data_IF_073531732406
#
_entry.id   IF_073531732406
#
_cell.length_a   1.000
_cell.length_b   1.000
_cell.length_c   1.000
_cell.angle_alpha   90.00
_cell.angle_beta   90.00
_cell.angle_gamma   90.00
#
_symmetry.space_group_name_H-M   'P 1'
#
loop_
_entity.id
_entity.type
_entity.pdbx_description
1 polymer ?
#
# COMPACT_ATOMS: atom_id res chain seq x y z
N UNK A 1 -20.74 -6.94 -31.83
CA UNK A 1 -20.00 -7.77 -30.82
C UNK A 1 -19.07 -8.76 -30.85
N UNK A 2 -17.84 -8.56 -30.63
CA UNK A 2 -17.46 -9.66 -30.59
C UNK A 2 -17.69 -11.01 -30.14
N UNK A 3 -17.27 -12.38 -31.56
CA UNK A 3 -17.89 -13.11 -31.20
C UNK A 3 -17.22 -14.12 -29.93
N UNK A 4 -16.32 -13.64 -28.88
CA UNK A 4 -15.80 -14.03 -27.68
C UNK A 4 -15.96 -13.38 -26.82
N UNK A 5 -16.86 -12.35 -26.90
CA UNK A 5 -17.26 -11.66 -25.89
C UNK A 5 -19.32 -12.69 -25.94
N UNK A 6 -19.62 -12.75 -26.95
CA UNK A 6 -20.62 -13.43 -27.15
C UNK A 6 -21.00 -14.80 -26.64
N UNK A 7 -19.51 -15.48 -26.77
CA UNK A 7 -19.90 -16.77 -26.12
C UNK A 7 -19.22 -16.69 -24.94
N UNK A 8 -18.86 -15.76 -24.30
CA UNK A 8 -18.36 -15.43 -22.89
C UNK A 8 -19.86 -15.21 -22.11
N UNK A 9 -20.65 -14.47 -22.50
CA UNK A 9 -21.79 -14.45 -21.78
C UNK A 9 -22.65 -15.28 -21.82
N UNK A 10 -23.27 -16.08 -23.20
CA UNK A 10 -23.50 -17.18 -23.32
C UNK A 10 -23.44 -17.87 -21.76
N UNK A 11 -21.87 -18.58 -21.68
CA UNK A 11 -21.42 -19.23 -20.75
C UNK A 11 -21.64 -18.87 -19.10
N UNK A 12 -21.87 -17.22 -18.57
CA UNK A 12 -22.39 -16.93 -17.65
C UNK A 12 -23.56 -16.58 -17.48
N UNK A 13 -24.66 -16.72 -19.07
CA UNK A 13 -26.08 -16.67 -18.88
C UNK A 13 -26.30 -15.01 -18.60
N UNK A 14 -25.41 -14.51 -18.39
CA UNK A 14 -25.49 -12.38 -18.30
C UNK A 14 -25.08 -11.90 -19.36
N UNK A 15 -25.49 -10.72 -19.41
CA UNK A 15 -24.58 -9.77 -20.40
C UNK A 15 -23.70 -8.92 -19.69
N UNK A 16 -22.84 -8.90 -20.15
CA UNK A 16 -21.46 -8.02 -20.27
C UNK A 16 -21.80 -6.83 -20.43
N UNK A 17 -22.23 -6.07 -21.73
CA UNK A 17 -22.42 -5.24 -21.87
C UNK A 17 -23.72 -4.05 -22.40
N UNK A 18 -24.04 -3.29 -22.12
CA UNK A 18 -25.36 -2.87 -22.70
C UNK A 18 -25.31 -2.03 -23.73
N UNK A 19 -26.08 -1.92 -24.57
CA UNK A 19 -26.06 -0.49 -25.80
C UNK A 19 -26.91 0.58 -25.22
N UNK A 20 -25.98 1.79 -24.92
CA UNK A 20 -27.15 2.87 -24.91
C UNK A 20 -26.75 3.86 -26.07
N UNK A 21 -27.55 4.06 -26.60
CA UNK A 21 -28.01 4.73 -27.75
C UNK A 21 -26.49 4.26 -29.52
N UNK A 22 -26.04 4.52 -28.66
CA UNK A 22 -24.15 4.27 -29.98
C UNK A 22 -23.33 4.30 -28.84
N UNK A 23 -23.05 3.90 -27.57
CA UNK A 23 -22.37 3.98 -26.97
C UNK A 23 -22.80 2.48 -26.27
N UNK A 24 -21.62 1.66 -26.16
CA UNK A 24 -21.31 0.39 -25.58
C UNK A 24 -20.86 0.70 -24.20
N UNK A 25 -21.68 0.43 -22.80
CA UNK A 25 -21.48 0.25 -21.87
C UNK A 25 -21.46 -0.92 -20.94
N UNK A 26 -20.50 -1.06 -20.02
CA UNK A 26 -20.06 -2.29 -19.12
C UNK A 26 -21.96 -2.65 -17.91
N UNK A 27 -21.95 -3.76 -18.25
CA UNK A 27 -23.26 -3.75 -17.16
C UNK A 27 -22.45 -4.32 -15.70
N UNK A 28 -23.14 -4.35 -14.72
CA UNK A 28 -22.62 -4.56 -13.20
C UNK A 28 -21.93 -5.74 -13.60
N UNK A 29 -22.29 -6.97 -14.04
CA UNK A 29 -21.62 -8.12 -14.31
C UNK A 29 -20.26 -7.72 -14.90
N UNK A 30 -20.58 -7.13 -16.12
CA UNK A 30 -18.91 -6.52 -16.93
C UNK A 30 -17.80 -6.10 -16.40
N UNK A 31 -18.62 -5.14 -15.07
CA UNK A 31 -17.93 -4.03 -14.03
C UNK A 31 -17.28 -5.00 -13.29
N UNK A 32 -17.69 -6.51 -13.06
CA UNK A 32 -17.40 -7.08 -12.10
C UNK A 32 -15.66 -7.85 -12.52
N UNK A 33 -16.47 -8.21 -14.01
CA UNK A 33 -15.60 -9.15 -14.69
C UNK A 33 -14.49 -8.56 -15.34
N UNK A 34 -14.64 -7.23 -15.78
CA UNK A 34 -13.62 -6.72 -16.38
C UNK A 34 -11.98 -6.59 -15.91
N UNK A 35 -12.06 -6.65 -14.48
CA UNK A 35 -10.65 -6.47 -13.69
C UNK A 35 -10.28 -7.45 -13.94
N UNK A 36 -10.95 -8.33 -13.65
CA UNK A 36 -9.85 -9.70 -13.51
C UNK A 36 -9.61 -10.19 -14.66
N UNK A 37 -10.51 -9.95 -15.88
CA UNK A 37 -9.63 -10.53 -17.06
C UNK A 37 -8.81 -8.99 -17.36
N UNK A 38 -8.73 -8.36 -17.28
CA UNK A 38 -7.52 -7.49 -17.99
C UNK A 38 -6.11 -8.02 -17.01
N UNK A 39 -6.45 -8.03 -15.59
CA UNK A 39 -5.45 -8.51 -15.03
C UNK A 39 -4.66 -10.47 -15.01
N UNK A 40 -5.89 -10.75 -15.82
CA UNK A 40 -5.66 -12.24 -16.31
C UNK A 40 -4.38 -11.85 -17.65
N UNK A 41 -5.07 -11.15 -18.50
CA UNK A 41 -4.45 -10.62 -19.81
C UNK A 41 -2.89 -10.08 -19.76
N UNK A 42 -2.82 -9.15 -18.38
CA UNK A 42 -1.48 -8.58 -18.57
C UNK A 42 -0.32 -9.89 -18.11
N UNK A 43 -0.63 -10.48 -17.29
CA UNK A 43 -0.47 -11.83 -16.47
C UNK A 43 0.34 -12.77 -17.70
N UNK A 44 -0.38 -12.71 -19.18
CA UNK A 44 -0.04 -13.72 -19.85
C UNK A 44 1.09 -12.73 -20.88
N UNK A 45 0.75 -11.40 -20.98
CA UNK A 45 1.57 -10.50 -21.57
C UNK A 45 2.90 -10.89 -20.83
N UNK A 46 3.20 -10.72 -19.47
CA UNK A 46 4.20 -10.59 -19.06
C UNK A 46 4.73 -11.76 -19.14
N UNK A 47 4.51 -12.72 -18.79
CA UNK A 47 4.79 -14.31 -19.01
C UNK A 47 5.39 -14.67 -20.63
N UNK A 48 4.91 -13.96 -21.46
CA UNK A 48 5.02 -14.20 -22.80
C UNK A 48 6.05 -13.36 -23.22
N UNK A 49 6.27 -11.94 -22.62
CA UNK A 49 7.67 -11.41 -22.76
C UNK A 49 8.79 -11.54 -21.94
N UNK A 50 8.85 -12.45 -21.06
CA UNK A 50 9.67 -13.71 -19.94
C UNK A 50 10.30 -14.71 -20.91
N UNK A 51 9.02 -15.36 -21.66
CA UNK A 51 9.72 -16.23 -22.50
C UNK A 51 10.77 -15.70 -23.53
N UNK A 52 10.23 -14.69 -24.17
CA UNK A 52 10.48 -14.13 -25.12
C UNK A 52 11.82 -13.42 -25.23
N UNK A 53 12.32 -13.03 -23.80
CA UNK A 53 13.57 -12.14 -23.46
C UNK A 53 14.59 -13.29 -22.91
N UNK A 54 14.04 -14.69 -22.21
CA UNK A 54 14.81 -15.14 -21.96
C UNK A 54 16.02 -16.19 -22.63
N UNK A 55 15.81 -15.41 -24.08
CA UNK A 55 17.36 -15.15 -24.70
C UNK A 55 18.12 -14.04 -24.23
N UNK A 56 18.35 -13.01 -23.59
CA UNK A 56 18.99 -12.45 -23.07
C UNK A 56 19.55 -12.72 -21.68
N UNK A 57 20.05 -13.74 -21.53
CA UNK A 57 20.65 -14.01 -20.45
C UNK A 57 21.05 -12.31 -19.06
N UNK A 58 20.06 -12.31 -18.02
CA UNK A 58 19.50 -11.96 -17.06
C UNK A 58 18.94 -12.34 -16.03
N UNK A 59 19.39 -12.56 -15.23
CA UNK A 59 18.68 -12.66 -13.99
C UNK A 59 17.87 -11.42 -13.74
N UNK A 60 16.32 -11.77 -13.36
CA UNK A 60 15.31 -10.55 -13.05
C UNK A 60 15.16 -11.12 -11.54
N UNK A 61 14.65 -9.93 -10.85
CA UNK A 61 14.26 -10.11 -9.46
C UNK A 61 13.16 -9.49 -9.50
N UNK A 62 11.79 -9.71 -9.53
CA UNK A 62 10.06 -8.72 -9.39
C UNK A 62 10.25 -8.43 -8.19
N UNK A 63 10.48 -7.34 -7.31
CA UNK A 63 10.39 -7.14 -5.83
C UNK A 63 9.09 -5.98 -5.57
N UNK A 64 7.95 -6.64 -4.79
CA UNK A 64 6.82 -5.66 -4.46
C UNK A 64 7.27 -4.82 -3.11
N UNK A 65 7.18 -3.54 -2.67
CA UNK A 65 7.27 -3.14 -1.44
C UNK A 65 6.32 -2.06 -1.41
N UNK A 66 5.21 -1.83 -0.14
CA UNK A 66 5.15 -0.58 0.14
C UNK A 66 5.18 0.49 0.18
N UNK A 67 4.13 1.72 -0.31
CA UNK A 67 5.24 2.67 -0.65
C UNK A 67 6.08 3.46 0.13
N UNK A 68 5.46 3.54 1.44
CA UNK A 68 6.19 4.22 2.64
C UNK A 68 7.63 3.56 2.92
N UNK A 69 7.19 2.42 2.83
CA UNK A 69 8.55 1.45 3.17
C UNK A 69 9.50 1.34 2.13
N UNK A 70 9.17 1.64 0.97
CA UNK A 70 10.10 1.65 -0.08
C UNK A 70 11.14 3.12 0.31
N UNK A 71 10.48 4.13 0.04
CA UNK A 71 11.08 5.25 0.30
C UNK A 71 11.86 5.27 1.82
N UNK A 72 11.52 5.02 2.80
CA UNK A 72 12.19 5.15 3.97
C UNK A 72 13.20 4.23 4.21
N UNK A 73 13.14 2.96 3.41
CA UNK A 73 14.55 2.09 4.20
C UNK A 73 14.84 1.27 2.75
N UNK A 74 14.20 1.07 1.88
CA UNK A 74 14.44 -0.04 0.97
C UNK A 74 15.32 0.69 -0.30
N UNK A 75 14.84 2.32 -0.97
CA UNK A 75 15.76 2.63 -1.92
C UNK A 75 17.19 2.76 -1.33
N UNK A 76 17.52 3.17 -0.13
CA UNK A 76 18.82 3.18 0.26
C UNK A 76 19.29 1.25 -0.08
N UNK A 77 18.64 0.16 0.33
CA UNK A 77 19.60 -1.11 0.35
C UNK A 77 19.20 -1.82 -1.17
N UNK A 78 18.38 -0.89 -1.97
CA UNK A 78 18.50 -1.63 -3.45
C UNK A 78 19.25 -1.10 -3.85
N UNK A 79 19.68 0.35 -3.77
CA UNK A 79 21.11 1.11 -4.33
C UNK A 79 22.58 0.47 -4.15
N UNK A 80 22.47 -0.19 -2.87
CA UNK A 80 23.55 -0.94 -2.45
C UNK A 80 23.50 -2.31 -3.35
N UNK A 81 22.45 -2.98 -2.69
CA UNK A 81 22.45 -4.32 -3.43
C UNK A 81 22.73 -3.95 -4.95
N UNK A 82 22.50 -2.93 -6.03
CA UNK A 82 22.85 -2.65 -7.22
C UNK A 82 24.04 -3.15 -6.98
N UNK A 83 24.42 -2.24 -6.36
CA UNK A 83 26.45 -2.36 -6.42
C UNK A 83 26.70 -3.43 -6.44
N UNK A 84 26.40 -4.25 -5.75
CA UNK A 84 26.81 -5.92 -5.19
C UNK A 84 26.95 -6.46 -6.72
N UNK A 85 25.35 -6.44 -6.95
CA UNK A 85 24.61 -7.41 -8.05
C UNK A 85 24.47 -6.73 -9.53
N UNK A 86 25.12 -6.15 -10.32
CA UNK A 86 24.80 -5.38 -11.27
C UNK A 86 24.29 -6.21 -12.29
N UNK A 87 24.51 -7.89 -12.76
CA UNK A 87 24.08 -8.76 -12.90
C UNK A 87 22.76 -8.94 -13.07
N UNK A 88 22.08 -8.60 -11.74
CA UNK A 88 20.67 -8.28 -11.62
C UNK A 88 19.96 -7.49 -11.77
N UNK A 89 19.16 -7.47 -12.94
CA UNK A 89 17.54 -6.73 -13.14
C UNK A 89 16.30 -6.89 -12.02
N UNK A 90 16.35 -5.60 -12.06
CA UNK A 90 15.50 -5.35 -11.04
C UNK A 90 14.32 -4.42 -10.96
N UNK A 91 13.04 -5.36 -10.99
CA UNK A 91 11.91 -4.62 -11.30
C UNK A 91 11.04 -4.58 -9.85
N UNK A 92 11.31 -3.23 -9.68
CA UNK A 92 10.76 -2.67 -8.41
C UNK A 92 8.85 -2.00 -8.47
N UNK A 93 8.45 -2.92 -7.86
CA UNK A 93 6.25 -2.27 -7.90
C UNK A 93 6.17 -1.51 -6.56
N UNK A 94 4.99 -0.60 -6.74
CA UNK A 94 4.89 -0.41 -4.95
C UNK A 94 3.73 0.23 -5.47
N UNK A 95 2.55 -0.52 -4.50
CA UNK A 95 1.45 -0.15 -4.52
C UNK A 95 0.15 -0.38 -3.06
N UNK A 96 -0.08 0.82 -2.52
CA UNK A 96 -1.34 0.49 -1.37
C UNK A 96 -2.05 -0.63 -1.84
N UNK A 97 -1.83 -1.68 -1.33
CA UNK A 97 -2.47 -2.99 -1.14
C UNK A 97 -2.47 -3.73 0.14
N UNK A 98 -3.77 -3.85 1.11
CA UNK A 98 -3.61 -4.81 2.13
C UNK A 98 -3.40 -6.17 1.67
N UNK A 99 -2.07 -6.88 2.75
CA UNK A 99 -1.95 -7.70 2.20
C UNK A 99 -0.96 -8.10 0.92
N UNK A 100 -0.68 -9.35 0.23
CA UNK A 100 -0.02 -9.49 -1.05
C UNK A 100 -0.63 -8.82 -1.97
N UNK A 101 0.27 -7.98 -3.11
CA UNK A 101 -0.54 -7.45 -4.67
C UNK A 101 -0.63 -8.67 -5.47
N UNK A 102 -2.22 -8.08 -6.06
CA UNK A 102 -2.24 -8.80 -6.89
C UNK A 102 -1.70 -9.45 -8.74
N UNK A 103 -0.56 -8.22 -8.46
CA UNK A 103 0.75 -8.68 -9.54
C UNK A 103 1.95 -9.27 -9.62
N UNK A 104 2.31 -10.09 -10.56
CA UNK A 104 3.83 -10.76 -10.58
C UNK A 104 4.16 -10.19 -9.62
N UNK A 105 4.90 -11.57 -8.83
CA UNK A 105 6.48 -10.30 -7.81
C UNK A 105 7.18 -12.10 -7.45
N UNK A 106 8.40 -11.95 -7.19
CA UNK A 106 9.19 -12.90 -7.08
C UNK A 106 9.20 -12.88 -5.75
N UNK A 107 9.39 -11.50 -5.17
CA UNK A 107 9.71 -11.36 -3.68
C UNK A 107 8.61 -10.00 -3.01
N UNK A 108 7.92 -10.33 -2.39
CA UNK A 108 7.14 -8.96 -1.74
C UNK A 108 7.23 -8.77 -0.27
N UNK A 109 7.15 -7.31 -0.19
CA UNK A 109 7.13 -7.00 1.42
C UNK A 109 5.45 -6.62 1.84
N UNK A 110 5.25 -7.02 2.87
CA UNK A 110 3.64 -6.82 3.22
C UNK A 110 3.27 -6.46 4.54
N UNK A 111 2.96 -5.63 5.03
CA UNK A 111 1.88 -5.53 5.93
C UNK A 111 0.57 -6.57 6.24
N UNK A 112 0.98 -7.64 7.01
CA UNK A 112 -0.02 -8.72 7.04
C UNK A 112 0.45 -9.36 8.28
N UNK A 113 -0.54 -10.31 8.47
CA UNK A 113 -0.22 -11.44 9.81
C UNK A 113 0.30 -12.35 9.15
N UNK A 114 1.07 -12.84 10.08
CA UNK A 114 1.83 -14.39 9.01
C UNK A 114 0.73 -15.28 8.71
N UNK A 115 0.87 -15.62 7.31
CA UNK A 115 -0.06 -16.27 7.04
C UNK A 115 0.33 -17.79 6.82
N UNK A 116 -0.06 -18.92 6.93
CA UNK A 116 0.03 -19.99 6.49
C UNK A 116 -0.27 -20.32 5.04
N UNK A 117 0.70 -20.41 4.38
CA UNK A 117 0.39 -20.46 3.28
C UNK A 117 1.83 -21.39 2.17
N UNK A 118 1.73 -21.74 0.80
CA UNK A 118 2.52 -22.75 0.43
C UNK A 118 3.91 -21.64 0.39
N UNK A 119 3.85 -20.70 0.16
CA UNK A 119 4.94 -19.36 0.43
C UNK A 119 5.59 -19.53 1.51
N UNK A 120 6.86 -19.29 1.01
CA UNK A 120 7.94 -19.17 1.92
C UNK A 120 7.63 -17.40 2.54
N UNK A 121 7.92 -17.67 3.79
CA UNK A 121 7.11 -16.25 4.43
C UNK A 121 8.02 -16.08 5.53
N UNK A 122 8.88 -15.03 5.56
CA UNK A 122 9.92 -14.35 6.53
C UNK A 122 8.88 -13.32 7.54
N UNK A 123 9.10 -13.16 8.63
CA UNK A 123 8.56 -12.09 9.50
C UNK A 123 10.44 -11.38 9.33
N UNK A 124 10.07 -10.16 9.08
CA UNK A 124 10.63 -9.06 8.91
C UNK A 124 11.31 -8.04 10.04
N UNK A 125 10.26 -7.81 10.66
CA UNK A 125 9.66 -7.21 11.97
C UNK A 125 8.70 -7.19 12.49
N UNK A 126 8.37 -6.95 13.76
CA UNK A 126 7.23 -6.33 14.18
C UNK A 126 6.80 -4.89 14.23
N UNK A 127 5.98 -4.47 13.44
CA UNK A 127 5.62 -2.90 13.41
C UNK A 127 5.06 -2.17 14.61
N UNK A 128 5.43 -1.11 15.16
CA UNK A 128 5.45 -0.38 16.72
C UNK A 128 4.74 0.94 16.07
N UNK A 129 3.53 0.99 16.17
CA UNK A 129 3.09 2.34 15.94
C UNK A 129 2.96 3.00 16.89
N UNK A 130 3.37 5.12 17.05
CA UNK A 130 3.23 5.72 17.92
C UNK A 130 2.54 6.57 17.22
N UNK A 131 2.05 7.92 17.84
CA UNK A 131 1.54 9.37 17.04
C UNK A 131 2.88 10.17 16.82
N UNK A 132 3.27 10.43 15.85
CA UNK A 132 4.35 11.44 15.20
C UNK A 132 3.47 12.10 14.89
N UNK A 133 4.88 13.99 15.16
CA UNK A 133 4.35 15.18 14.84
C UNK A 133 5.77 15.83 14.93
N UNK A 134 5.29 16.81 14.47
CA UNK A 134 6.62 17.70 14.09
C UNK A 134 7.22 17.83 15.34
N UNK A 135 9.09 18.52 15.67
CA UNK A 135 9.11 18.66 17.08
C UNK A 135 8.89 19.95 17.66
N UNK A 136 8.77 21.15 16.55
CA UNK A 136 7.65 21.89 17.71
C UNK A 136 6.39 21.83 18.30
N UNK A 137 5.55 20.74 17.43
CA UNK A 137 4.57 20.65 18.16
C UNK A 137 4.55 19.26 19.26
N UNK A 138 5.70 18.70 19.25
CA UNK A 138 6.01 18.00 20.64
C UNK A 138 6.42 18.64 21.72
N UNK A 139 7.62 19.73 21.44
CA UNK A 139 7.87 20.67 22.65
C UNK A 139 6.53 21.45 23.12
N UNK A 140 5.57 21.91 22.46
CA UNK A 140 4.73 22.34 23.16
C UNK A 140 3.73 21.58 23.18
N UNK A 141 3.78 20.45 23.49
CA UNK A 141 2.86 19.83 24.47
C UNK A 141 3.56 19.01 25.72
N UNK A 142 4.90 19.56 26.06
CA UNK A 142 6.05 18.91 26.92
C UNK A 142 4.82 19.60 28.37
N UNK A 143 4.46 18.26 29.44
CA UNK A 143 3.68 18.21 30.70
C UNK A 143 2.23 17.71 30.61
N UNK A 144 1.85 17.65 29.18
CA UNK A 144 0.20 17.10 28.52
C UNK A 144 0.28 15.75 29.39
N UNK A 145 -0.95 15.27 28.94
CA UNK A 145 -0.69 14.01 28.65
C UNK A 145 -1.10 13.38 27.42
N UNK A 146 -0.90 12.61 27.13
CA UNK A 146 -1.43 11.90 25.50
C UNK A 146 -2.82 12.23 25.29
N UNK A 147 -3.84 11.88 26.31
CA UNK A 147 -5.08 12.14 25.31
C UNK A 147 -5.11 13.81 24.83
N UNK A 148 -4.48 14.75 26.71
CA UNK A 148 -4.36 15.94 26.14
C UNK A 148 -3.92 16.44 25.33
N UNK A 149 -3.19 15.73 24.79
CA UNK A 149 -1.92 16.36 23.48
C UNK A 149 -3.04 15.96 22.50
N UNK A 150 -3.19 14.63 22.07
CA UNK A 150 -4.33 13.82 21.23
C UNK A 150 -5.22 15.27 20.66
N UNK A 151 -6.28 15.25 21.87
CA UNK A 151 -7.23 15.92 22.16
C UNK A 151 -7.22 17.49 21.31
N UNK A 152 -5.77 18.01 21.54
CA UNK A 152 -5.77 19.61 20.81
C UNK A 152 -4.98 19.31 20.03
N UNK A 153 -4.53 18.51 19.00
CA UNK A 153 -4.03 18.00 17.91
C UNK A 153 -5.58 17.92 16.79
N UNK A 154 -4.64 18.29 15.26
CA UNK A 154 -5.39 17.78 14.20
C UNK A 154 -4.91 15.88 14.26
N UNK A 155 -6.03 15.20 13.82
CA UNK A 155 -5.67 13.87 13.92
C UNK A 155 -5.23 13.70 12.53
N UNK A 156 -4.15 12.97 11.70
CA UNK A 156 -4.05 12.70 10.41
C UNK A 156 -4.09 11.47 10.16
N UNK A 157 -4.82 11.35 9.33
CA UNK A 157 -6.27 9.60 9.07
C UNK A 157 -4.94 8.98 7.39
N UNK A 158 -4.51 7.81 7.97
CA UNK A 158 -3.97 6.68 6.81
C UNK A 158 -5.24 6.19 6.09
N UNK A 159 -5.74 6.58 4.80
CA UNK A 159 -6.35 5.40 3.91
C UNK A 159 -6.08 3.87 3.70
N UNK A 160 -7.03 2.85 4.33
CA UNK A 160 -6.65 1.61 4.06
C UNK A 160 -7.83 1.02 2.88
N UNK A 161 -7.55 0.22 1.92
CA UNK A 161 -8.68 0.09 0.63
C UNK A 161 -10.02 -0.61 1.51
N UNK A 162 -10.96 -0.30 1.35
CA UNK A 162 -12.11 -1.08 1.76
C UNK A 162 -12.20 -0.93 3.32
N UNK A 163 -11.67 -0.03 4.41
CA UNK A 163 -11.42 0.36 5.53
C UNK A 163 -12.44 1.36 5.86
N UNK A 164 -12.46 1.72 6.81
CA UNK A 164 -13.39 2.98 7.71
C UNK A 164 -11.71 3.84 7.75
N UNK A 165 -11.89 5.07 7.77
CA UNK A 165 -11.15 6.01 7.86
C UNK A 165 -10.43 6.16 8.87
N UNK A 166 -10.78 5.80 9.68
CA UNK A 166 -10.42 6.84 11.18
C UNK A 166 -9.92 5.05 12.00
N UNK A 167 -9.52 4.15 11.16
CA UNK A 167 -9.88 2.59 11.75
C UNK A 167 -8.42 2.55 12.39
N UNK A 168 -7.26 2.99 12.01
CA UNK A 168 -5.92 2.93 13.04
C UNK A 168 -6.02 3.56 14.05
N UNK A 169 -6.35 5.10 14.05
CA UNK A 169 -6.43 5.80 15.13
C UNK A 169 -7.56 4.92 16.56
N UNK A 170 -8.71 4.89 15.85
CA UNK A 170 -9.54 4.17 16.61
C UNK A 170 -9.32 2.73 16.92
N UNK A 171 -7.96 1.69 16.60
CA UNK A 171 -7.63 0.79 17.30
C UNK A 171 -6.34 0.70 17.96
N UNK A 172 -5.59 1.70 17.67
CA UNK A 172 -4.60 2.65 18.47
C UNK A 172 -4.88 3.47 20.10
N UNK A 173 -6.05 4.00 19.73
CA UNK A 173 -6.64 4.83 21.29
C UNK A 173 -7.40 3.62 21.77
N UNK A 174 -7.92 2.73 21.42
CA UNK A 174 -8.59 1.52 21.85
C UNK A 174 -7.60 0.49 22.73
N UNK A 175 -6.70 0.38 21.99
CA UNK A 175 -5.28 -0.63 22.49
C UNK A 175 -4.33 0.34 23.65
N UNK A 176 -4.25 1.54 23.89
CA UNK A 176 -3.93 2.72 24.99
C UNK A 176 -5.11 3.14 25.99
N UNK A 177 -6.10 1.90 25.93
CA UNK A 177 -7.08 2.75 26.65
C UNK A 177 -7.68 3.75 26.68
N UNK A 178 -7.35 5.08 25.83
CA UNK A 178 -8.20 5.90 25.64
C UNK A 178 -9.36 6.19 24.73
N UNK A 179 -10.56 7.64 25.43
CA UNK A 179 -11.36 7.02 24.83
C UNK A 179 -12.57 8.82 24.29
N UNK A 180 -11.27 9.23 23.71
CA UNK A 180 -11.59 10.38 23.16
C UNK A 180 -11.92 10.18 21.27
N UNK A 181 -12.70 11.44 20.60
CA UNK A 181 -13.04 10.80 19.39
C UNK A 181 -12.14 10.76 18.73
N UNK A 182 -11.92 10.21 17.06
CA UNK A 182 -11.08 10.41 16.27
C UNK A 182 -11.33 11.29 15.19
N UNK A 183 -11.13 12.39 15.63
CA UNK A 183 -11.24 13.89 14.78
C UNK A 183 -10.20 14.11 13.43
N UNK A 184 -10.51 14.31 12.66
CA UNK A 184 -9.78 14.99 11.53
C UNK A 184 -9.93 14.84 10.31
N UNK A 185 -10.15 15.83 9.35
CA UNK A 185 -10.24 16.07 8.33
C UNK A 185 -9.25 15.47 6.99
N UNK A 186 -8.31 15.68 6.98
CA UNK A 186 -7.05 14.82 6.19
C UNK A 186 -7.06 13.29 6.35
N UNK A 187 -7.08 12.94 5.27
CA UNK A 187 -6.62 11.18 5.38
C UNK A 187 -5.40 11.30 3.72
N UNK A 188 -4.74 11.06 3.90
CA UNK A 188 -3.87 10.18 3.31
C UNK A 188 -3.79 9.18 2.46
N UNK A 189 -3.19 8.79 1.53
CA UNK A 189 -2.61 7.71 0.90
C UNK A 189 -1.34 6.94 1.21
N UNK A 190 -0.58 7.87 2.29
CA UNK A 190 0.69 6.94 2.51
C UNK A 190 1.10 8.16 3.40
N UNK A 191 1.87 7.10 4.60
CA UNK A 191 1.97 7.85 5.66
C UNK A 191 3.25 9.03 5.70
N UNK A 192 4.26 8.60 4.83
CA UNK A 192 5.00 9.42 4.37
C UNK A 192 4.28 10.99 3.75
N UNK A 193 3.40 11.19 2.96
CA UNK A 193 2.38 12.44 2.71
C UNK A 193 2.02 12.74 3.97
N UNK A 194 1.42 12.15 4.94
CA UNK A 194 1.01 12.82 6.22
C UNK A 194 1.92 13.29 7.06
N UNK A 195 3.35 12.50 7.35
CA UNK A 195 4.88 12.94 7.81
C UNK A 195 5.21 14.07 7.10
N UNK A 196 4.99 14.04 5.73
CA UNK A 196 5.19 15.56 5.19
C UNK A 196 4.46 16.73 5.67
N UNK A 197 3.38 16.83 5.58
CA UNK A 197 1.97 17.48 5.79
C UNK A 197 2.23 17.94 7.52
N UNK A 198 2.74 17.10 8.53
CA UNK A 198 2.64 17.31 9.58
C UNK A 198 3.95 17.95 9.71
N UNK A 199 5.09 17.75 9.42
CA UNK A 199 6.01 18.86 9.15
C UNK A 199 5.84 19.95 8.77
N UNK A 200 5.41 19.96 7.67
CA UNK A 200 5.36 21.49 6.84
C UNK A 200 3.97 22.66 7.68
N UNK A 201 2.85 21.66 8.35
CA UNK A 201 2.12 22.53 8.92
C UNK A 201 1.40 22.61 10.28
N UNK A 202 0.90 21.54 10.46
CA UNK A 202 0.83 20.87 12.11
C UNK A 202 -0.21 19.55 11.77
N UNK A 203 -0.66 18.76 13.09
CA UNK A 203 -1.33 17.68 13.16
C UNK A 203 -0.05 16.50 13.33
N UNK A 204 -1.07 15.36 14.04
CA UNK A 204 -0.43 14.06 14.09
C UNK A 204 -0.82 12.92 13.15
N UNK A 205 0.39 11.67 13.19
CA UNK A 205 0.14 10.49 12.18
C UNK A 205 0.42 9.56 12.89
N UNK A 206 0.01 8.55 12.87
CA UNK A 206 0.50 7.40 13.43
C UNK A 206 1.11 6.50 12.66
N UNK A 207 2.60 6.60 12.92
CA UNK A 207 3.86 6.19 12.15
C UNK A 207 4.44 4.75 12.99
N UNK A 208 5.08 4.21 11.93
CA UNK A 208 5.80 3.49 12.31
C UNK A 208 7.44 3.51 13.05
N UNK A 209 7.84 3.68 14.29
CA UNK A 209 8.91 4.39 14.89
C UNK A 209 9.80 3.89 14.25
N UNK A 210 10.06 2.62 14.09
CA UNK A 210 11.56 1.92 13.22
C UNK A 210 11.02 2.33 11.72
N UNK A 211 10.60 2.77 11.04
CA UNK A 211 10.51 3.11 9.60
C UNK A 211 11.02 5.09 9.98
N UNK A 212 10.68 5.40 10.62
CA UNK A 212 10.92 6.98 10.80
C UNK A 212 11.62 7.27 12.32
N UNK A 213 13.15 5.99 12.65
CA UNK A 213 14.12 6.17 13.20
C UNK A 213 14.80 6.85 13.29
N UNK A 214 15.41 7.37 11.81
CA UNK A 214 16.14 8.48 11.47
C UNK A 214 15.40 9.95 11.90
N UNK A 215 14.40 10.16 11.23
CA UNK A 215 13.67 11.06 11.10
C UNK A 215 13.76 11.69 12.70
N UNK A 216 13.04 10.71 13.68
CA UNK A 216 13.10 11.43 15.04
C UNK A 216 13.96 11.00 15.93
N UNK A 217 15.51 11.09 14.88
CA UNK A 217 16.59 10.93 15.81
C UNK A 217 17.20 12.31 15.44
N UNK A 218 16.93 12.53 13.95
CA UNK A 218 17.37 14.18 13.42
C UNK A 218 16.37 15.04 14.16
N UNK A 219 15.21 15.14 14.86
CA UNK A 219 14.68 15.66 15.42
C UNK A 219 13.44 16.15 14.75
#
# INVERSE_FOLDING_TARGET
MSRHVGGLEELLGKQLFVRDASRLLLTPAGEELLPVVSKCLDRLEQTMNSIRNDEVTGRSLRLHVPPSLLQQLFLPMLRDFRAEHPDIRLDVSSAHVTGLPATDFDMAIAYDRPNVDDRITDLLWMVRVAPLCAPATAIASQGKSLEEFLESQELLHLKLDGEPRDLLWTAYLRQNGLTMATRGALAFDTTIAAAQYAMAASGVFLGDIDMFAREIADG
#
